data_IF_525230441233
#
_entry.id   IF_525230441233
#
_cell.length_a   1.000
_cell.length_b   1.000
_cell.length_c   1.000
_cell.angle_alpha   90.00
_cell.angle_beta   90.00
_cell.angle_gamma   90.00
#
_symmetry.space_group_name_H-M   'P 1'
#
loop_
_entity.id
_entity.type
_entity.pdbx_description
1 polymer ?
#
# COMPACT_ATOMS: atom_id res chain seq x y z
N UNK A 1 0.97 3.03 29.67
CA UNK A 1 0.91 3.74 27.90
C UNK A 1 1.02 3.16 26.67
N UNK A 2 2.06 2.04 26.77
CA UNK A 2 2.08 1.22 25.42
C UNK A 2 0.29 0.00 25.27
N UNK A 3 0.26 -0.22 26.17
CA UNK A 3 -1.16 -1.03 26.26
C UNK A 3 -2.14 0.35 26.25
N UNK A 4 -2.65 0.69 26.53
CA UNK A 4 -3.58 1.92 26.55
C UNK A 4 -3.63 2.04 25.13
N UNK A 5 -2.74 2.40 24.76
CA UNK A 5 -2.74 2.58 22.96
C UNK A 5 -3.13 1.30 21.94
N UNK A 6 -2.66 -0.05 22.34
CA UNK A 6 -3.24 -0.84 21.64
C UNK A 6 -4.75 -1.84 22.10
N UNK A 7 -4.99 -1.41 23.38
CA UNK A 7 -5.82 -2.13 24.04
C UNK A 7 -6.88 -0.83 23.93
N UNK A 8 -7.11 0.25 23.07
CA UNK A 8 -7.73 1.35 22.81
C UNK A 8 -9.14 0.89 22.74
N UNK A 9 -10.50 1.30 23.09
CA UNK A 9 -11.53 0.59 23.02
C UNK A 9 -12.78 1.91 22.52
N UNK A 10 -12.06 3.00 22.14
CA UNK A 10 -12.32 4.03 21.69
C UNK A 10 -12.16 4.64 20.30
N UNK A 11 -10.87 4.34 20.29
CA UNK A 11 -10.31 4.37 18.34
C UNK A 11 -9.95 2.76 17.81
N UNK A 12 -9.64 2.75 16.87
CA UNK A 12 -9.15 1.31 16.32
C UNK A 12 -7.27 2.04 16.73
N UNK A 13 -7.25 0.95 17.14
CA UNK A 13 -5.02 0.94 17.40
C UNK A 13 -4.33 1.38 16.11
N UNK A 14 -4.81 0.48 15.36
CA UNK A 14 -3.90 0.89 14.26
C UNK A 14 -4.11 2.52 13.59
N UNK A 15 -5.31 3.02 13.48
CA UNK A 15 -5.50 4.01 13.21
C UNK A 15 -4.93 4.81 13.76
N UNK A 16 -5.03 4.67 15.42
CA UNK A 16 -4.18 6.00 16.05
C UNK A 16 -2.58 6.24 15.86
N UNK A 17 -1.88 4.62 15.89
CA UNK A 17 -1.13 4.79 15.54
C UNK A 17 -0.10 5.12 14.34
N UNK A 18 -1.23 4.89 13.26
CA UNK A 18 -0.97 5.70 11.83
C UNK A 18 -1.02 7.14 11.89
N UNK A 19 -1.94 7.81 12.79
CA UNK A 19 -1.84 9.08 13.05
C UNK A 19 -0.30 9.71 13.84
N UNK A 20 -0.05 8.60 15.07
CA UNK A 20 0.76 9.12 15.79
C UNK A 20 1.93 8.66 14.30
N UNK A 21 2.37 7.99 13.75
CA UNK A 21 3.32 7.69 12.87
C UNK A 21 3.81 9.63 12.09
N UNK A 22 2.40 10.11 11.85
CA UNK A 22 2.60 11.05 10.77
C UNK A 22 2.86 11.97 11.33
N UNK A 23 2.35 12.47 12.82
CA UNK A 23 3.02 13.43 13.81
C UNK A 23 4.21 13.20 14.11
N UNK A 24 5.07 12.14 13.82
CA UNK A 24 6.34 12.16 14.30
C UNK A 24 7.36 12.11 13.01
N UNK A 25 6.67 11.92 11.50
CA UNK A 25 7.46 12.34 9.99
C UNK A 25 7.52 13.67 10.07
N UNK A 26 6.20 14.58 10.31
CA UNK A 26 6.01 15.76 9.77
C UNK A 26 6.29 16.94 10.85
N UNK A 27 6.06 16.76 12.49
CA UNK A 27 6.63 17.29 13.37
C UNK A 27 5.23 18.15 13.64
N UNK A 28 4.79 18.44 12.40
CA UNK A 28 3.08 19.34 13.05
C UNK A 28 2.25 18.97 11.67
N UNK A 29 0.97 18.61 12.26
CA UNK A 29 -0.17 17.94 11.70
C UNK A 29 -1.39 18.93 12.01
N UNK A 30 -2.38 19.42 11.34
CA UNK A 30 -3.15 20.35 11.59
C UNK A 30 -4.11 19.88 12.19
N UNK A 31 -5.00 20.05 13.82
CA UNK A 31 -6.31 20.02 13.84
C UNK A 31 -7.22 19.90 13.26
N UNK A 32 -7.78 18.52 13.13
CA UNK A 32 -9.14 18.13 12.30
C UNK A 32 -9.99 18.09 13.49
N UNK A 33 -10.03 17.33 14.95
CA UNK A 33 -10.75 17.33 15.79
C UNK A 33 -11.17 15.84 15.30
N UNK A 34 -10.56 15.11 14.67
CA UNK A 34 -11.12 13.54 14.92
C UNK A 34 -11.03 12.93 16.37
N UNK A 35 -11.85 11.95 15.83
CA UNK A 35 -11.72 10.93 17.01
C UNK A 35 -10.26 10.67 17.47
N UNK A 36 -9.51 10.25 16.81
CA UNK A 36 -8.04 9.44 16.70
C UNK A 36 -7.17 10.94 17.47
N UNK A 37 -7.66 12.01 17.29
CA UNK A 37 -6.80 13.28 17.56
C UNK A 37 -7.12 13.68 19.10
N UNK A 38 -8.14 13.55 18.93
CA UNK A 38 -9.00 13.73 20.51
C UNK A 38 -8.27 12.74 21.61
N UNK A 39 -8.52 11.35 20.70
CA UNK A 39 -7.71 10.16 21.95
C UNK A 39 -6.18 10.15 21.95
N UNK A 40 -5.51 10.40 20.86
CA UNK A 40 -4.00 10.79 21.45
C UNK A 40 -3.85 12.54 22.20
N UNK A 41 -4.63 13.22 22.56
CA UNK A 41 -4.62 14.08 23.33
C UNK A 41 -4.92 13.43 24.45
N UNK A 42 -5.92 13.10 24.66
CA UNK A 42 -6.56 12.07 26.00
C UNK A 42 -5.50 11.36 26.77
N UNK A 43 -5.00 10.80 25.78
CA UNK A 43 -3.49 9.86 26.44
C UNK A 43 -2.40 10.69 26.76
N UNK A 44 -2.45 12.15 26.05
CA UNK A 44 -1.39 13.00 26.62
C UNK A 44 -0.18 12.74 25.35
N UNK A 45 -0.23 11.89 24.56
CA UNK A 45 1.42 11.70 23.67
C UNK A 45 1.39 13.14 22.94
N UNK A 46 0.20 13.58 22.69
CA UNK A 46 0.46 14.69 21.49
C UNK A 46 -0.57 16.41 22.37
N UNK A 47 0.08 17.34 22.02
CA UNK A 47 -0.32 18.34 22.53
C UNK A 47 -0.81 19.52 21.48
N UNK A 48 -1.64 20.37 21.62
CA UNK A 48 -2.18 21.21 20.31
C UNK A 48 -2.01 22.85 20.80
N UNK A 49 -0.82 23.46 20.46
CA UNK A 49 -0.42 24.54 20.45
C UNK A 49 -1.06 25.30 19.53
N UNK A 50 -2.50 25.87 19.56
CA UNK A 50 -3.34 26.66 18.54
C UNK A 50 -3.64 25.28 17.43
N UNK A 51 -3.27 25.36 16.32
CA UNK A 51 -4.27 24.79 15.30
C UNK A 51 -3.48 23.42 14.71
N UNK A 52 -2.63 23.75 15.08
CA UNK A 52 -1.40 22.45 14.84
C UNK A 52 -1.61 21.34 16.34
N UNK A 53 -0.96 20.04 15.69
CA UNK A 53 -0.07 18.67 16.81
C UNK A 53 0.65 18.87 16.63
N UNK A 54 1.47 18.37 17.78
CA UNK A 54 2.71 18.14 17.74
C UNK A 54 2.61 16.91 19.07
N UNK A 55 4.46 16.96 19.19
CA UNK A 55 4.45 15.34 20.04
C UNK A 55 4.42 16.19 21.20
N UNK A 56 3.59 15.67 22.72
CA UNK A 56 3.82 16.41 23.53
C UNK A 56 5.02 16.03 24.86
N UNK A 57 5.86 15.19 24.21
CA UNK A 57 7.02 15.25 25.46
C UNK A 57 8.35 14.32 23.88
N UNK A 58 9.30 14.77 24.04
CA UNK A 58 10.51 14.33 23.66
C UNK A 58 10.82 13.10 23.59
N UNK A 59 10.67 12.62 25.00
CA UNK A 59 10.72 11.33 25.51
C UNK A 59 9.81 10.34 24.53
N UNK A 60 8.54 10.77 24.40
CA UNK A 60 8.31 9.93 23.82
C UNK A 60 8.64 9.71 22.38
N UNK A 61 9.29 10.45 21.38
CA UNK A 61 9.65 10.33 20.17
C UNK A 61 10.54 9.62 20.42
N UNK A 62 11.67 9.08 21.87
CA UNK A 62 12.66 8.32 21.97
C UNK A 62 12.16 6.81 22.25
N UNK A 63 11.45 6.63 22.79
CA UNK A 63 10.35 5.49 23.58
C UNK A 63 9.63 5.20 22.54
N UNK A 64 8.58 5.86 21.68
CA UNK A 64 7.93 5.45 20.63
C UNK A 64 7.89 6.10 19.70
N UNK A 65 9.20 5.87 19.21
CA UNK A 65 9.81 5.85 17.88
C UNK A 65 9.67 5.58 16.88
N UNK A 66 9.65 6.05 15.20
CA UNK A 66 9.50 5.46 14.39
C UNK A 66 9.31 3.96 14.33
N UNK A 67 10.39 3.33 14.16
CA UNK A 67 10.79 1.53 14.68
C UNK A 67 9.68 0.90 15.51
N UNK A 68 9.37 1.58 16.61
CA UNK A 68 8.16 0.94 17.69
C UNK A 68 7.30 1.13 16.70
N UNK A 69 6.81 2.04 16.11
CA UNK A 69 4.93 2.42 15.62
C UNK A 69 5.11 1.53 14.80
N UNK A 70 5.96 1.78 13.30
CA UNK A 70 5.78 0.46 12.27
C UNK A 70 5.88 -1.16 12.35
N UNK A 71 7.16 -1.35 13.80
CA UNK A 71 6.18 -2.91 14.05
C UNK A 71 4.97 -3.59 14.68
N UNK A 72 4.15 -2.02 15.49
CA UNK A 72 3.17 -2.26 15.99
C UNK A 72 2.06 -2.36 14.54
N UNK A 73 2.32 -1.86 13.77
CA UNK A 73 1.68 -1.24 12.55
C UNK A 73 1.72 -2.71 12.21
N UNK A 74 2.75 -3.45 11.65
CA UNK A 74 2.60 -4.39 10.51
C UNK A 74 2.21 -5.69 11.79
N UNK A 75 2.08 -6.27 13.00
CA UNK A 75 1.33 -6.51 13.99
C UNK A 75 -0.34 -6.26 13.83
N UNK A 76 -0.90 -5.60 14.11
CA UNK A 76 -1.93 -5.21 13.73
C UNK A 76 -2.93 -4.68 12.48
N UNK A 77 -1.67 -4.62 11.61
CA UNK A 77 -2.41 -5.21 10.09
C UNK A 77 -3.04 -6.81 9.59
N UNK A 78 -4.50 -6.04 8.71
CA UNK A 78 -4.59 -7.90 8.73
C UNK A 78 -4.07 -8.67 7.76
N UNK A 79 -2.85 -8.03 7.24
CA UNK A 79 -2.34 -9.35 6.42
C UNK A 79 -0.71 -9.27 7.22
N UNK A 80 -0.71 -9.33 8.38
CA UNK A 80 0.66 -9.56 9.14
C UNK A 80 1.38 -10.92 8.73
N UNK A 81 0.48 -11.62 8.62
CA UNK A 81 1.06 -13.14 8.04
C UNK A 81 1.67 -13.32 6.68
N UNK A 82 1.41 -12.45 5.54
CA UNK A 82 2.30 -12.56 4.70
C UNK A 82 3.32 -11.57 4.73
N UNK A 83 3.45 -10.11 5.64
CA UNK A 83 4.76 -9.95 5.59
C UNK A 83 5.32 -10.44 6.88
N UNK A 84 5.48 -11.24 7.52
CA UNK A 84 6.06 -12.51 8.27
C UNK A 84 6.82 -13.16 7.74
N UNK A 85 5.92 -13.79 6.69
CA UNK A 85 6.20 -14.89 6.14
C UNK A 85 7.42 -14.69 4.89
N UNK A 86 7.22 -13.50 4.39
CA UNK A 86 8.35 -12.96 3.24
C UNK A 86 9.12 -12.08 3.58
N UNK A 87 9.26 -12.11 5.04
CA UNK A 87 10.52 -11.81 5.96
C UNK A 87 10.97 -10.38 5.65
N UNK A 88 9.67 -9.10 5.22
CA UNK A 88 10.22 -7.98 4.46
C UNK A 88 10.41 -7.23 5.61
N UNK A 89 10.84 -7.40 6.89
CA UNK A 89 11.48 -6.81 7.56
C UNK A 89 13.05 -6.77 7.44
N UNK A 90 13.56 -8.03 6.92
CA UNK A 90 14.63 -8.20 7.10
C UNK A 90 15.41 -7.31 5.21
N UNK A 91 14.13 -6.98 4.37
CA UNK A 91 14.40 -6.22 3.36
C UNK A 91 14.01 -4.97 3.19
N UNK A 92 14.17 -4.05 3.89
CA UNK A 92 13.50 -2.92 4.54
C UNK A 92 14.07 -1.97 5.45
N UNK A 93 14.47 -0.64 5.31
CA UNK A 93 14.96 0.09 6.71
C UNK A 93 12.83 0.49 6.98
N UNK A 94 11.84 0.53 5.83
CA UNK A 94 10.51 0.60 6.53
C UNK A 94 9.61 -0.32 5.77
N UNK A 95 9.34 -1.71 6.48
CA UNK A 95 9.05 -3.06 6.19
C UNK A 95 7.61 -2.49 6.07
N UNK A 96 6.90 -1.19 7.00
CA UNK A 96 5.48 -1.16 6.79
C UNK A 96 5.00 -0.21 5.58
N UNK A 97 6.14 0.72 5.54
CA UNK A 97 6.06 1.62 3.74
C UNK A 97 6.50 0.91 2.81
N UNK A 98 7.00 0.07 2.97
CA UNK A 98 7.56 -1.27 1.68
C UNK A 98 6.22 -1.53 1.80
N UNK A 99 5.65 -2.64 2.39
CA UNK A 99 4.31 -3.17 2.19
C UNK A 99 3.36 -2.29 1.95
N UNK A 100 2.73 -1.07 2.21
CA UNK A 100 1.70 -0.28 2.11
C UNK A 100 1.78 -0.23 0.53
N UNK A 101 3.34 0.46 -0.18
CA UNK A 101 3.64 0.15 -1.71
C UNK A 101 3.00 -0.55 -2.52
N UNK A 102 3.26 -1.98 -2.16
CA UNK A 102 3.06 -3.24 -2.21
C UNK A 102 1.18 -3.19 -2.71
N UNK A 103 0.85 -2.98 -1.79
CA UNK A 103 -0.60 -2.99 -1.33
C UNK A 103 -1.63 -2.09 -2.30
N UNK A 104 -0.32 -0.87 -2.64
CA UNK A 104 -1.09 0.01 -3.18
C UNK A 104 -1.08 -0.21 -4.92
N UNK A 105 -0.04 -1.02 -5.15
CA UNK A 105 0.21 -1.67 -6.66
C UNK A 105 -0.78 -2.84 -7.13
N UNK A 106 -1.04 -3.61 -6.03
CA UNK A 106 -1.89 -5.08 -6.06
C UNK A 106 -3.14 -4.23 -6.09
N UNK A 107 -3.54 -3.54 -5.18
CA UNK A 107 -4.99 -2.85 -5.32
C UNK A 107 -5.49 -4.01 -4.14
N UNK A 108 -5.11 -4.60 -2.97
CA UNK A 108 -4.97 -5.89 -2.28
C UNK A 108 -5.69 -6.78 -2.96
N UNK A 109 -5.37 -7.49 -3.73
CA UNK A 109 -5.28 -8.35 -4.33
C UNK A 109 -4.86 -9.69 -3.98
N UNK A 110 -5.15 -10.73 -2.87
CA UNK A 110 -4.53 -11.73 -2.30
C UNK A 110 -3.61 -12.32 -3.42
N UNK A 111 -3.52 -12.57 -3.96
CA UNK A 111 -2.33 -13.60 -5.13
C UNK A 111 -1.31 -12.76 -5.69
N UNK A 112 -2.04 -11.67 -5.83
CA UNK A 112 -0.67 -10.37 -6.87
C UNK A 112 -0.32 -9.76 -5.18
N UNK A 113 -0.36 -9.77 -4.44
CA UNK A 113 0.61 -9.16 -2.80
C UNK A 113 1.19 -10.05 -2.66
N UNK A 114 0.76 -11.70 -2.35
CA UNK A 114 1.51 -12.53 -2.01
C UNK A 114 2.61 -12.41 -3.02
N UNK A 115 2.44 -12.57 -4.58
CA UNK A 115 3.81 -13.04 -5.56
C UNK A 115 4.66 -11.70 -5.78
N UNK A 116 4.42 -10.69 -5.38
CA UNK A 116 5.01 -9.43 -5.11
C UNK A 116 5.42 -8.73 -3.88
N UNK A 117 5.18 -9.78 -2.97
CA UNK A 117 6.14 -9.72 -1.38
C UNK A 117 6.78 -11.42 -1.82
N UNK A 118 6.71 -12.08 -2.37
CA UNK A 118 7.54 -13.08 -3.07
C UNK A 118 9.00 -12.68 -3.59
N UNK A 119 8.61 -12.20 -4.77
CA UNK A 119 9.47 -11.17 -5.79
C UNK A 119 10.84 -10.29 -4.79
N UNK A 120 10.36 -10.07 -4.16
CA UNK A 120 10.73 -8.92 -3.37
C UNK A 120 11.56 -9.65 -2.01
N UNK A 121 11.08 -10.99 -1.52
CA UNK A 121 11.90 -11.59 -0.85
C UNK A 121 12.85 -12.43 -2.26
N UNK A 122 12.53 -13.23 -2.79
CA UNK A 122 13.77 -13.76 -3.54
C UNK A 122 14.94 -12.30 -4.62
N UNK A 123 14.72 -11.23 -4.58
CA UNK A 123 15.55 -10.23 -5.00
C UNK A 123 16.75 -10.06 -3.86
N UNK A 124 17.78 -10.24 -4.27
CA UNK A 124 18.66 -9.40 -3.78
C UNK A 124 18.96 -7.71 -3.16
N UNK A 125 17.87 -7.25 -3.22
CA UNK A 125 17.59 -5.28 -3.38
C UNK A 125 17.84 -5.50 -1.53
N UNK A 126 18.34 -4.50 -0.48
CA UNK A 126 18.17 -4.06 0.46
C UNK A 126 17.22 -2.52 0.11
N UNK A 127 15.80 -2.13 0.27
CA UNK A 127 15.09 -1.06 0.32
C UNK A 127 15.66 -0.75 1.14
N UNK A 128 16.51 1.19 0.92
CA UNK A 128 16.57 1.70 2.00
C UNK A 128 15.67 2.99 1.76
N UNK A 129 15.47 3.66 3.14
CA UNK A 129 14.22 4.86 3.70
C UNK A 129 14.24 5.53 2.74
N UNK A 130 13.07 5.43 2.43
CA UNK A 130 12.45 6.74 1.37
C UNK A 130 12.45 5.72 -0.05
N UNK A 131 12.94 4.84 -0.62
CA UNK A 131 13.02 4.25 -1.84
C UNK A 131 11.88 3.07 -1.89
N UNK A 132 10.90 2.96 -1.14
CA UNK A 132 9.89 1.56 -1.28
C UNK A 132 9.55 2.21 -2.25
N UNK A 133 8.44 3.15 -2.81
CA UNK A 133 7.65 3.24 -4.01
C UNK A 133 8.91 3.04 -5.26
N UNK A 134 10.20 3.73 -5.22
CA UNK A 134 10.81 3.36 -6.05
C UNK A 134 10.87 2.08 -6.42
N UNK A 135 11.46 1.31 -5.65
CA UNK A 135 12.12 0.20 -6.02
C UNK A 135 10.52 -1.26 -6.15
N UNK A 136 9.53 -0.97 -5.44
CA UNK A 136 8.60 -1.20 -5.83
C UNK A 136 7.91 -1.24 -7.00
N UNK A 137 7.94 -0.01 -7.47
CA UNK A 137 7.70 0.32 -9.21
C UNK A 137 8.75 0.00 -10.04
N UNK A 138 9.73 -0.05 -9.42
CA UNK A 138 10.97 -0.79 -10.53
C UNK A 138 10.74 -2.67 -10.80
N UNK A 139 10.24 -3.18 -9.44
CA UNK A 139 10.05 -4.54 -9.60
C UNK A 139 8.59 -5.11 -10.30
N UNK A 140 7.97 -4.22 -9.93
CA UNK A 140 6.25 -4.12 -10.64
C UNK A 140 6.55 -4.12 -12.18
N UNK A 141 7.53 -3.39 -12.50
CA UNK A 141 7.72 -3.12 -14.01
C UNK A 141 8.39 -3.92 -14.93
N UNK A 142 9.20 -4.67 -14.16
CA UNK A 142 10.33 -5.93 -14.54
C UNK A 142 9.30 -6.80 -14.82
N UNK A 143 9.02 -7.16 -13.26
CA UNK A 143 8.33 -8.53 -13.00
C UNK A 143 6.87 -8.69 -13.47
N UNK A 144 5.74 -7.84 -13.31
CA UNK A 144 4.65 -8.17 -13.43
C UNK A 144 3.80 -6.99 -14.86
N UNK A 145 4.67 -6.06 -15.52
CA UNK A 145 3.89 -5.08 -16.72
C UNK A 145 5.18 -6.10 -17.68
N UNK A 146 6.52 -6.35 -17.65
CA UNK A 146 6.99 -6.19 -18.98
C UNK A 146 7.24 -7.63 -18.97
N UNK A 147 6.95 -8.13 -20.12
CA UNK A 147 6.57 -9.72 -20.70
C UNK A 147 5.92 -10.86 -19.66
N UNK A 148 4.77 -10.01 -19.39
CA UNK A 148 3.75 -10.31 -18.57
C UNK A 148 2.69 -11.64 -18.70
N UNK A 149 2.87 -11.69 -20.12
CA UNK A 149 2.59 -12.90 -21.48
C UNK A 149 3.25 -14.04 -20.87
N UNK A 150 3.87 -13.85 -20.90
CA UNK A 150 5.55 -15.24 -20.58
C UNK A 150 6.12 -15.68 -19.20
N UNK A 151 5.73 -14.32 -18.23
CA UNK A 151 6.70 -14.75 -17.18
C UNK A 151 5.64 -15.71 -16.11
N UNK A 152 6.20 -16.41 -15.21
CA UNK A 152 5.23 -17.21 -14.61
C UNK A 152 4.53 -16.83 -13.38
N UNK A 153 4.92 -14.95 -13.09
CA UNK A 153 4.36 -13.89 -11.79
C UNK A 153 2.88 -13.88 -12.16
N UNK A 154 2.74 -13.89 -13.57
CA UNK A 154 1.55 -13.04 -14.45
C UNK A 154 0.40 -14.46 -14.22
N UNK A 155 0.50 -15.80 -14.08
CA UNK A 155 -0.29 -16.55 -13.91
C UNK A 155 -1.73 -16.08 -13.70
N UNK A 156 -2.39 -15.28 -12.58
CA UNK A 156 -3.13 -14.65 -12.56
C UNK A 156 -3.76 -13.62 -13.57
N UNK A 157 -3.17 -12.49 -14.12
CA UNK A 157 -3.17 -12.06 -15.00
C UNK A 157 -4.10 -12.68 -16.28
N UNK A 158 -2.78 -13.88 -16.46
CA UNK A 158 -3.19 -14.55 -17.90
C UNK A 158 -4.60 -15.32 -17.85
N UNK A 159 -5.17 -15.58 -16.14
CA UNK A 159 -6.34 -16.51 -16.27
C UNK A 159 -7.49 -15.32 -16.35
N UNK A 160 -6.78 -14.61 -15.64
CA UNK A 160 -8.39 -13.26 -16.00
C UNK A 160 -8.05 -13.18 -17.48
N UNK A 161 -7.22 -12.57 -18.34
CA UNK A 161 -7.15 -12.30 -19.55
C UNK A 161 -8.06 -13.57 -20.05
N UNK A 162 -8.09 -15.52 -19.51
CA UNK A 162 -8.49 -16.19 -20.64
C UNK A 162 -10.01 -16.09 -19.81
N UNK A 163 -10.30 -15.46 -18.69
CA UNK A 163 -11.77 -15.59 -18.25
C UNK A 163 -12.54 -14.75 -19.38
N UNK A 164 -11.61 -13.38 -19.40
CA UNK A 164 -12.90 -12.28 -20.52
C UNK A 164 -12.98 -12.79 -21.32
N UNK A 165 -11.97 -13.37 -22.26
CA UNK A 165 -11.68 -13.72 -23.88
C UNK A 165 -12.61 -14.79 -23.90
N UNK A 166 -13.09 -16.04 -22.81
CA UNK A 166 -13.71 -17.24 -23.14
C UNK A 166 -15.44 -16.72 -22.37
N UNK A 167 -15.42 -16.00 -21.77
CA UNK A 167 -16.90 -15.35 -21.18
C UNK A 167 -17.86 -15.37 -22.46
N UNK A 168 -18.78 -16.42 -21.45
CA UNK A 168 -20.25 -16.49 -22.44
C UNK A 168 -20.99 -15.93 -22.19
N UNK A 169 -21.04 -14.92 -21.29
CA UNK A 169 -22.01 -14.33 -20.78
C UNK A 169 -22.01 -12.89 -21.09
N UNK A 170 -21.38 -12.33 -21.90
CA UNK A 170 -20.76 -11.31 -22.46
C UNK A 170 -20.09 -11.47 -23.82
N UNK A 171 -20.28 -10.57 -24.95
CA UNK A 171 -19.58 -10.60 -25.60
C UNK A 171 -17.80 -9.76 -25.23
N UNK A 172 -17.10 -10.66 -25.72
CA UNK A 172 -15.88 -9.88 -24.94
C UNK A 172 -15.17 -8.79 -25.89
N UNK A 173 -15.55 -8.44 -26.79
CA UNK A 173 -15.57 -7.10 -27.54
C UNK A 173 -15.83 -6.08 -26.32
N UNK A 174 -17.41 -6.46 -25.95
CA UNK A 174 -17.63 -5.07 -25.63
C UNK A 174 -17.42 -5.05 -24.13
N UNK A 175 -16.78 -6.07 -23.21
CA UNK A 175 -16.43 -6.02 -22.60
C UNK A 175 -15.38 -5.32 -21.86
N UNK A 176 -14.32 -5.26 -23.08
CA UNK A 176 -13.36 -4.43 -23.79
C UNK A 176 -13.11 -2.84 -24.23
N UNK A 177 -14.44 -2.84 -25.00
CA UNK A 177 -15.06 -1.31 -25.47
C UNK A 177 -15.41 -0.72 -24.07
N UNK A 178 -16.42 -1.44 -23.00
CA UNK A 178 -16.76 -0.67 -21.80
C UNK A 178 -15.44 -0.48 -20.67
N UNK A 179 -14.53 -1.37 -20.65
CA UNK A 179 -13.11 -1.08 -19.89
C UNK A 179 -12.13 -0.42 -20.75
N UNK A 180 -12.11 -0.03 -21.84
CA UNK A 180 -11.71 1.16 -22.36
C UNK A 180 -12.60 2.79 -21.81
N UNK A 181 -13.46 2.20 -22.18
CA UNK A 181 -14.27 3.75 -21.63
C UNK A 181 -13.81 4.23 -20.02
N UNK A 182 -13.99 3.37 -19.32
CA UNK A 182 -13.53 3.11 -17.97
C UNK A 182 -12.21 3.94 -17.93
N UNK A 183 -11.02 4.14 -18.45
CA UNK A 183 -10.04 3.94 -18.50
C UNK A 183 -9.63 5.73 -19.11
N UNK A 184 -10.56 5.56 -19.92
CA UNK A 184 -10.71 7.32 -20.32
C UNK A 184 -11.39 8.24 -19.49
N UNK A 185 -12.26 7.71 -19.21
CA UNK A 185 -12.60 8.25 -17.72
C UNK A 185 -11.80 8.72 -16.63
N UNK A 186 -11.07 7.87 -16.35
CA UNK A 186 -10.21 7.76 -14.93
C UNK A 186 -8.68 8.57 -15.62
N UNK A 187 -8.60 9.10 -17.00
CA UNK A 187 -7.61 9.48 -17.19
C UNK A 187 -7.71 11.29 -17.12
N UNK A 188 -9.22 11.52 -17.29
CA UNK A 188 -8.90 13.11 -17.28
C UNK A 188 -9.70 13.69 -15.95
N UNK A 189 -9.27 13.06 -15.00
CA UNK A 189 -9.37 13.77 -13.88
C UNK A 189 -8.03 14.08 -13.32
N UNK A 190 -7.09 14.20 -13.96
CA UNK A 190 -5.63 14.82 -13.53
C UNK A 190 -5.64 16.06 -12.08
N UNK A 191 -5.07 15.28 -11.09
CA UNK A 191 -4.47 15.81 -10.22
C UNK A 191 -3.07 14.98 -9.63
N UNK A 192 -3.50 13.94 -8.65
CA UNK A 192 -2.59 12.72 -8.43
C UNK A 192 -2.60 11.64 -8.96
N UNK A 193 -1.11 11.52 -9.49
CA UNK A 193 -0.42 9.78 -9.55
C UNK A 193 0.07 9.83 -8.11
N UNK A 194 -0.31 8.70 -7.39
CA UNK A 194 0.01 7.73 -7.57
C UNK A 194 -1.35 6.67 -7.24
N UNK A 195 -2.55 6.68 -8.13
CA UNK A 195 -3.83 5.82 -7.91
C UNK A 195 -4.12 4.71 -9.50
N UNK A 196 -3.39 5.14 -10.67
CA UNK A 196 -3.41 4.70 -11.65
C UNK A 196 -2.64 3.57 -12.15
N UNK A 197 -1.69 3.43 -11.16
CA UNK A 197 -0.34 2.48 -11.22
C UNK A 197 -0.94 0.52 -11.43
N UNK A 198 -1.42 0.55 -10.36
CA UNK A 198 -2.23 -1.14 -10.14
C UNK A 198 -3.33 -1.38 -11.14
N UNK A 199 -4.10 -0.31 -11.72
CA UNK A 199 -5.05 -0.28 -12.96
C UNK A 199 -4.48 -0.61 -14.17
N UNK A 200 -2.93 -0.18 -14.50
CA UNK A 200 -2.14 0.36 -15.52
C UNK A 200 -1.50 -1.07 -16.07
N UNK A 201 -1.30 -1.77 -15.20
CA UNK A 201 -0.60 -3.24 -14.45
C UNK A 201 -1.81 -4.07 -15.56
N UNK A 202 -3.02 -4.46 -15.32
CA UNK A 202 -4.12 -5.01 -15.81
C UNK A 202 -4.70 -4.82 -17.40
N UNK A 203 -4.02 -3.73 -17.60
CA UNK A 203 -4.50 -2.69 -18.83
C UNK A 203 -3.40 -2.90 -19.93
N UNK A 204 -2.19 -2.16 -20.17
CA UNK A 204 -1.71 -2.32 -21.12
C UNK A 204 -1.46 -4.30 -21.58
N UNK A 205 -1.77 -4.74 -20.33
CA UNK A 205 -2.04 -6.77 -20.69
C UNK A 205 -2.99 -6.78 -21.72
N UNK A 206 -4.00 -6.18 -21.42
CA UNK A 206 -5.38 -6.56 -22.21
C UNK A 206 -5.23 -5.93 -23.75
N UNK A 207 -4.52 -4.96 -23.78
CA UNK A 207 -4.85 -3.79 -25.40
C UNK A 207 -3.21 -4.67 -25.94
N UNK A 208 -2.34 -4.48 -25.41
CA UNK A 208 -0.91 -4.82 -26.35
C UNK A 208 -1.31 -6.35 -27.43
N UNK A 209 -2.12 -7.49 -26.80
CA UNK A 209 -2.91 -8.76 -27.30
C UNK A 209 -3.55 -8.15 -28.86
N UNK A 210 -4.70 -6.94 -28.02
CA UNK A 210 -5.35 -7.03 -29.39
C UNK A 210 -5.11 -5.95 -30.39
N UNK A 211 -3.78 -5.64 -30.41
CA UNK A 211 -2.98 -4.76 -31.82
C UNK A 211 -2.22 -5.33 -32.07
N UNK A 212 -1.92 -6.79 -32.09
CA UNK A 212 -1.26 -8.15 -32.70
C UNK A 212 -2.21 -8.49 -33.63
N UNK A 213 -3.28 -8.58 -33.74
CA UNK A 213 -4.41 -9.09 -34.45
C UNK A 213 -4.85 -8.86 -35.19
#
# INVERSE_FOLDING_TARGET
>A
MEQQILENQQCDPFSLLKLYQEILLKQTVLSDDSAQQTELLNLGLIVQPGENLSIANRIYEKVFNLAWVEKKLIRLHPWNKPLQLFKLEQKASSPYNLFKEILFWTGEQFDLTQKLCQLIFESDIFVAENQEAMQVRQIVQECLINNWETQAATEPLRALRQKILENRQCNPIDLLVFYRKILQHQLVSQSDYPRTAAKLITLRIAIASYARS
#
